data_IF_271398941319
#
_entry.id   IF_271398941319
#
_cell.length_a   1.000
_cell.length_b   1.000
_cell.length_c   1.000
_cell.angle_alpha   90.00
_cell.angle_beta   90.00
_cell.angle_gamma   90.00
#
_symmetry.space_group_name_H-M   'P 1'
#
loop_
_entity.id
_entity.type
_entity.pdbx_description
1 polymer ?
#
# COMPACT_ATOMS: atom_id res chain seq x y z
N UNK A 1 -0.03 57.33 -23.39
CA UNK A 1 0.26 56.96 -22.15
C UNK A 1 -0.60 55.58 -22.19
N UNK A 2 0.12 54.52 -22.10
CA UNK A 2 -0.64 53.27 -21.94
C UNK A 2 -0.22 52.19 -20.75
N UNK A 3 -1.08 52.49 -19.57
CA UNK A 3 -0.89 51.82 -18.47
C UNK A 3 -0.80 50.03 -18.76
N UNK A 4 0.45 49.21 -18.86
CA UNK A 4 -0.01 47.80 -18.54
C UNK A 4 0.42 47.73 -17.09
N UNK A 5 -1.00 47.07 -17.24
CA UNK A 5 -1.20 46.55 -15.34
C UNK A 5 -0.35 44.85 -15.65
N UNK A 6 0.12 44.34 -15.27
CA UNK A 6 0.54 42.88 -15.18
C UNK A 6 -0.49 41.92 -15.00
N UNK A 7 -0.92 41.56 -15.42
CA UNK A 7 -1.71 40.65 -15.27
C UNK A 7 -0.61 38.99 -13.66
N UNK A 8 -1.34 39.60 -12.61
CA UNK A 8 -0.57 38.27 -11.47
C UNK A 8 -1.54 37.02 -12.21
N UNK A 9 -0.66 36.48 -12.43
CA UNK A 9 -1.19 35.00 -12.68
C UNK A 9 -0.55 34.60 -11.17
N UNK A 10 -1.79 33.96 -10.06
CA UNK A 10 -1.83 33.83 -8.95
C UNK A 10 -1.94 32.39 -9.67
N UNK A 11 -1.32 31.52 -9.33
CA UNK A 11 -0.77 30.06 -9.60
C UNK A 11 -1.18 29.79 -8.18
N UNK A 12 -2.46 29.12 -8.09
CA UNK A 12 -2.95 28.72 -6.90
C UNK A 12 -2.28 27.59 -6.81
N UNK A 13 -1.07 27.14 -6.19
CA UNK A 13 -0.85 25.73 -5.61
C UNK A 13 -1.90 25.19 -4.97
N UNK A 14 -2.13 24.66 -5.55
CA UNK A 14 -2.95 22.96 -5.02
C UNK A 14 -2.38 22.09 -4.30
N UNK A 15 -2.32 22.63 -3.14
CA UNK A 15 -1.77 21.15 -2.01
C UNK A 15 -2.37 19.84 -2.76
N UNK A 16 -1.62 19.03 -3.35
CA UNK A 16 -2.17 17.70 -3.10
C UNK A 16 -2.19 16.89 -1.87
N UNK A 17 -3.09 17.02 -1.55
CA UNK A 17 -3.24 15.93 0.39
C UNK A 17 -2.28 14.66 -0.13
N UNK A 18 -1.18 14.55 0.28
CA UNK A 18 -0.73 13.36 0.19
C UNK A 18 -1.41 12.15 0.61
N UNK A 19 -1.42 10.93 -0.25
CA UNK A 19 -2.19 9.81 0.09
C UNK A 19 -1.34 9.24 1.37
N UNK A 20 -2.66 9.35 2.30
CA UNK A 20 -2.10 8.73 3.48
C UNK A 20 -3.30 7.46 3.87
N UNK A 21 -2.09 6.32 4.33
CA UNK A 21 -2.39 5.51 4.88
C UNK A 21 -2.64 5.47 6.49
N UNK A 22 -3.53 5.18 6.83
CA UNK A 22 -3.73 4.49 8.37
C UNK A 22 -2.85 4.21 9.22
N UNK A 23 -2.14 4.62 10.10
CA UNK A 23 -1.41 3.94 11.01
C UNK A 23 -1.87 3.62 12.40
N UNK A 24 -2.77 3.95 12.76
CA UNK A 24 -3.36 4.47 14.36
C UNK A 24 -4.69 4.38 13.80
N UNK A 25 -5.25 2.63 13.51
CA UNK A 25 -6.65 2.63 12.76
C UNK A 25 -7.86 2.51 14.44
N UNK A 26 -7.24 1.97 15.57
CA UNK A 26 -7.53 2.08 17.19
C UNK A 26 -8.37 3.66 17.11
N UNK A 27 -9.44 3.99 18.30
CA UNK A 27 -9.83 5.15 18.36
C UNK A 27 -8.68 5.59 19.29
N UNK A 28 -8.22 7.14 19.52
CA UNK A 28 -7.90 7.84 20.62
C UNK A 28 -6.31 7.76 19.85
N UNK A 29 -5.63 8.39 18.56
CA UNK A 29 -5.02 8.36 18.15
C UNK A 29 -3.77 9.72 18.50
N UNK A 30 -3.22 9.70 18.95
CA UNK A 30 -2.61 11.05 19.28
C UNK A 30 -0.93 10.97 18.75
N UNK A 31 -0.38 12.33 18.84
CA UNK A 31 1.14 12.60 18.42
C UNK A 31 2.17 11.35 19.22
N UNK A 32 1.74 11.42 20.19
CA UNK A 32 3.15 10.41 20.89
C UNK A 32 2.91 9.08 20.47
N UNK A 33 1.28 8.41 20.53
CA UNK A 33 1.39 6.65 20.13
C UNK A 33 1.64 6.87 18.57
N UNK A 34 1.58 7.88 17.79
CA UNK A 34 1.63 7.88 16.45
C UNK A 34 3.18 7.43 16.47
N UNK A 35 4.00 8.24 16.80
CA UNK A 35 5.21 8.08 16.85
C UNK A 35 6.12 7.37 17.15
N UNK A 36 5.42 6.60 18.36
CA UNK A 36 5.78 5.33 18.96
C UNK A 36 5.61 3.86 18.33
N UNK A 37 4.87 4.49 17.51
CA UNK A 37 4.81 3.46 16.02
C UNK A 37 5.67 3.49 14.80
N UNK A 38 6.61 4.74 14.82
CA UNK A 38 7.52 5.11 13.90
C UNK A 38 6.69 5.35 12.62
N UNK A 39 5.43 6.26 12.57
CA UNK A 39 4.80 6.71 11.59
C UNK A 39 5.09 8.26 11.55
N UNK A 40 4.06 8.89 10.82
CA UNK A 40 4.25 10.80 10.68
C UNK A 40 3.01 10.85 11.10
N UNK A 41 2.89 12.33 12.58
CA UNK A 41 1.93 12.75 12.86
C UNK A 41 1.65 14.21 11.93
N UNK A 42 0.59 14.33 11.72
CA UNK A 42 0.15 16.37 10.89
C UNK A 42 -1.11 15.46 11.02
N UNK A 43 -1.68 17.10 12.44
CA UNK A 43 -2.89 17.29 12.17
C UNK A 43 -3.49 18.67 11.95
N UNK A 44 -4.70 19.01 11.57
CA UNK A 44 -5.24 20.25 10.87
C UNK A 44 -5.01 19.98 9.41
N UNK A 45 -5.34 18.59 8.96
CA UNK A 45 -6.08 18.81 7.59
C UNK A 45 -7.58 18.97 7.33
N UNK A 46 -7.96 20.23 6.77
CA UNK A 46 -9.41 20.31 6.19
C UNK A 46 -10.54 19.66 5.89
N UNK A 47 -10.11 18.56 5.58
CA UNK A 47 -11.35 17.59 5.04
C UNK A 47 -11.34 16.29 5.93
N UNK A 48 -12.48 16.03 6.24
CA UNK A 48 -12.63 14.76 7.41
C UNK A 48 -12.25 13.77 6.69
N UNK A 49 -12.04 12.79 7.73
CA UNK A 49 -11.16 11.73 6.92
C UNK A 49 -10.09 10.91 6.91
N UNK A 50 -8.85 12.44 6.46
CA UNK A 50 -7.79 12.27 6.40
C UNK A 50 -7.39 11.59 8.25
N UNK A 51 -6.41 10.86 7.98
CA UNK A 51 -5.75 10.56 8.83
C UNK A 51 -4.37 11.17 9.85
N UNK A 52 -4.74 11.91 11.03
CA UNK A 52 -3.70 12.59 11.73
C UNK A 52 -2.02 11.81 11.77
N UNK A 53 -2.41 10.43 12.54
CA UNK A 53 -1.10 9.45 11.97
C UNK A 53 -1.30 8.39 10.81
N UNK A 54 -0.32 8.48 10.00
CA UNK A 54 -0.01 8.04 8.98
C UNK A 54 1.29 7.18 8.46
N UNK A 55 1.24 6.23 7.80
CA UNK A 55 1.98 5.01 7.57
C UNK A 55 3.52 6.49 6.52
N UNK A 56 4.49 6.00 7.12
CA UNK A 56 5.34 6.76 6.08
C UNK A 56 5.59 6.16 4.55
N UNK A 57 6.49 6.78 3.46
CA UNK A 57 6.50 6.21 2.61
C UNK A 57 7.51 4.47 2.09
N UNK A 58 7.01 4.12 1.73
CA UNK A 58 7.41 2.51 1.42
C UNK A 58 7.42 1.55 2.55
N UNK A 59 6.60 1.55 3.52
CA UNK A 59 6.38 0.73 4.46
C UNK A 59 5.75 -0.10 3.58
N UNK A 60 6.10 -1.33 4.05
CA UNK A 60 5.78 -2.67 3.80
C UNK A 60 6.29 -3.81 3.84
N UNK A 61 6.23 -4.87 2.37
CA UNK A 61 7.38 -6.19 1.72
C UNK A 61 8.37 -5.53 0.54
N UNK A 62 9.24 -5.96 0.57
CA UNK A 62 10.12 -6.05 -0.96
C UNK A 62 10.44 -7.93 -1.51
N UNK A 63 10.40 -7.53 -2.60
CA UNK A 63 10.92 -8.76 -2.92
C UNK A 63 12.55 -9.10 -2.49
N UNK A 64 12.45 -10.54 -1.50
CA UNK A 64 14.46 -11.11 -1.45
C UNK A 64 14.64 -12.30 -2.21
N UNK A 65 13.71 -13.12 -2.77
CA UNK A 65 13.78 -14.13 -3.63
C UNK A 65 12.55 -14.40 -4.68
N UNK A 66 13.10 -15.02 -5.78
CA UNK A 66 11.38 -15.60 -6.98
C UNK A 66 12.27 -17.07 -7.12
N UNK A 67 11.26 -17.91 -7.01
CA UNK A 67 11.38 -18.88 -7.75
C UNK A 67 10.21 -20.14 -8.19
N UNK A 68 10.71 -20.02 -9.26
CA UNK A 68 9.75 -20.35 -10.11
C UNK A 68 8.15 -19.24 -9.57
N UNK A 69 7.22 -19.84 -9.73
CA UNK A 69 5.88 -18.84 -9.20
C UNK A 69 5.17 -18.23 -8.19
N UNK A 70 7.03 -18.86 -7.02
CA UNK A 70 6.71 -18.25 -5.89
C UNK A 70 8.05 -16.97 -5.46
N UNK A 71 7.29 -15.94 -5.32
CA UNK A 71 8.07 -14.99 -4.42
C UNK A 71 7.73 -14.87 -3.69
N UNK A 72 9.19 -14.80 -2.91
CA UNK A 72 9.47 -14.33 -1.26
C UNK A 72 9.51 -12.77 -1.08
N UNK A 73 8.91 -11.85 -0.30
CA UNK A 73 8.31 -11.39 -0.07
C UNK A 73 8.82 -10.80 1.58
N UNK A 74 9.59 -9.95 1.64
CA UNK A 74 10.53 -9.77 3.53
C UNK A 74 10.10 -8.41 3.56
N UNK A 75 9.56 -8.32 4.69
CA UNK A 75 9.67 -6.67 5.33
C UNK A 75 10.62 -6.30 5.64
N UNK A 76 10.30 -4.41 5.01
CA UNK A 76 11.13 -4.07 5.17
C UNK A 76 11.18 -3.04 6.59
N UNK A 77 12.05 -2.23 6.84
CA UNK A 77 12.07 -1.31 8.08
C UNK A 77 10.72 -0.33 7.92
N UNK A 78 10.13 -0.41 9.40
CA UNK A 78 8.36 0.22 9.16
C UNK A 78 7.91 0.38 10.60
N UNK A 79 6.60 0.23 10.72
CA UNK A 79 5.79 0.41 11.90
C UNK A 79 5.94 -1.22 11.91
N UNK A 80 5.66 -1.52 13.24
CA UNK A 80 5.57 -3.25 13.82
C UNK A 80 4.17 -2.92 13.86
N UNK A 81 3.78 -4.45 13.72
CA UNK A 81 2.52 -5.21 13.70
C UNK A 81 2.01 -4.69 14.85
N UNK A 82 0.71 -3.65 14.79
CA UNK A 82 0.71 -3.35 16.48
C UNK A 82 -0.83 -4.91 17.32
N UNK A 83 -0.97 -5.28 16.77
CA UNK A 83 -1.38 -6.89 17.22
C UNK A 83 -0.58 -8.28 17.25
N UNK A 84 0.87 -8.03 17.45
CA UNK A 84 0.98 -9.17 17.28
C UNK A 84 2.42 -9.05 16.64
N UNK A 85 3.25 -10.62 16.55
CA UNK A 85 4.17 -10.77 15.44
C UNK A 85 4.05 -10.15 14.43
N UNK A 86 5.15 -9.67 14.08
CA UNK A 86 5.49 -9.37 12.38
C UNK A 86 5.80 -10.99 11.55
N UNK A 87 5.15 -11.22 10.61
CA UNK A 87 5.75 -11.52 9.66
C UNK A 87 6.89 -11.22 8.77
N UNK A 88 7.98 -12.16 9.39
CA UNK A 88 9.56 -11.39 8.47
C UNK A 88 9.70 -11.77 6.98
N UNK A 89 8.68 -12.86 6.77
CA UNK A 89 8.60 -13.43 5.00
C UNK A 89 7.23 -14.00 4.75
N UNK A 90 6.92 -13.22 3.77
CA UNK A 90 5.70 -13.92 3.62
C UNK A 90 5.82 -14.10 1.78
N UNK A 91 4.66 -15.18 1.41
CA UNK A 91 5.07 -15.26 -0.13
C UNK A 91 4.04 -14.79 -1.11
N UNK A 92 4.23 -14.58 -2.12
CA UNK A 92 3.35 -14.33 -3.42
C UNK A 92 2.99 -15.21 -4.10
N UNK A 93 1.90 -15.79 -4.53
CA UNK A 93 1.57 -16.83 -5.12
C UNK A 93 0.96 -15.95 -6.76
N UNK A 94 0.73 -16.13 -7.71
CA UNK A 94 -0.40 -15.98 -8.91
C UNK A 94 -0.37 -17.47 -10.15
N UNK A 95 -1.37 -17.57 -10.51
CA UNK A 95 -2.37 -18.10 -11.36
C UNK A 95 -2.81 -17.74 -12.31
N UNK A 96 -3.33 -18.14 -13.61
CA UNK A 96 -4.58 -17.93 -14.25
C UNK A 96 -5.57 -18.67 -14.33
N UNK A 97 -6.48 -18.66 -14.27
CA UNK A 97 -7.61 -19.80 -14.71
C UNK A 97 -8.21 -18.88 -16.09
N UNK A 98 -8.46 -19.30 -16.90
CA UNK A 98 -8.49 -18.60 -18.41
C UNK A 98 -8.25 -17.40 -18.10
N UNK A 99 -9.14 -16.09 -18.23
CA UNK A 99 -8.48 -14.70 -18.10
C UNK A 99 -8.53 -14.68 -16.65
N UNK A 100 -9.13 -15.04 -15.49
CA UNK A 100 -9.06 -14.93 -14.10
C UNK A 100 -7.50 -14.68 -13.69
N UNK A 101 -6.96 -13.62 -12.96
CA UNK A 101 -5.63 -13.81 -12.53
C UNK A 101 -6.09 -13.95 -10.44
N UNK A 102 -5.72 -15.14 -10.17
CA UNK A 102 -5.70 -15.73 -9.09
C UNK A 102 -4.58 -15.09 -8.28
N UNK A 103 -4.55 -14.44 -7.33
CA UNK A 103 -3.28 -14.03 -6.53
C UNK A 103 -3.97 -14.57 -4.99
N UNK A 104 -2.91 -15.46 -4.56
CA UNK A 104 -2.32 -15.03 -2.96
C UNK A 104 -1.21 -14.84 -2.35
N UNK A 105 -0.96 -14.01 -1.26
CA UNK A 105 -0.35 -13.82 -0.28
C UNK A 105 -0.51 -14.99 1.08
N UNK A 106 0.30 -15.60 1.76
CA UNK A 106 0.70 -16.61 2.42
C UNK A 106 1.59 -16.17 3.56
N UNK A 107 1.42 -16.49 4.76
CA UNK A 107 2.78 -17.32 5.46
C UNK A 107 2.32 -18.83 5.69
N UNK A 108 3.63 -19.63 6.36
CA UNK A 108 3.71 -20.68 6.52
C UNK A 108 2.21 -21.47 7.12
N UNK A 109 1.81 -22.19 7.62
CA UNK A 109 1.05 -22.89 8.62
C UNK A 109 0.05 -21.65 8.92
N UNK A 110 -0.35 -21.23 8.31
CA UNK A 110 -1.95 -19.99 8.16
C UNK A 110 -2.85 -21.03 7.84
N UNK A 111 -4.27 -20.71 7.95
CA UNK A 111 -5.66 -21.55 7.69
C UNK A 111 -5.89 -20.98 6.59
N UNK A 112 -6.13 -21.86 5.80
CA UNK A 112 -7.03 -21.37 4.63
C UNK A 112 -8.19 -21.90 3.95
N UNK A 113 -9.20 -21.04 4.28
CA UNK A 113 -10.67 -21.70 4.32
C UNK A 113 -10.95 -22.48 3.22
N UNK A 114 -11.46 -23.77 3.51
CA UNK A 114 -11.71 -24.90 2.47
C UNK A 114 -13.33 -24.93 1.59
N UNK A 115 -13.08 -23.17 0.97
CA UNK A 115 -13.87 -23.23 -0.08
C UNK A 115 -14.08 -23.15 -1.32
N UNK A 116 -14.97 -24.24 -1.84
CA UNK A 116 -15.34 -24.64 -3.57
C UNK A 116 -14.46 -23.43 -4.16
N UNK A 117 -13.87 -23.26 -4.87
CA UNK A 117 -13.51 -21.99 -5.33
C UNK A 117 -13.45 -22.64 -7.16
N UNK A 118 -14.27 -21.88 -7.92
CA UNK A 118 -14.43 -21.94 -9.25
C UNK A 118 -12.83 -22.60 -10.33
N UNK A 119 -12.94 -23.47 -11.05
CA UNK A 119 -11.53 -23.70 -11.71
C UNK A 119 -11.67 -23.79 -12.98
N UNK A 120 -12.93 -23.33 -13.13
CA UNK A 120 -12.99 -23.32 -15.11
C UNK A 120 -12.90 -22.26 -15.79
N UNK A 121 -11.70 -22.38 -16.60
CA UNK A 121 -11.35 -21.79 -17.21
C UNK A 121 -12.33 -20.14 -17.68
N UNK A 122 -12.16 -18.76 -17.30
CA UNK A 122 -12.87 -17.74 -18.07
C UNK A 122 -12.69 -17.19 -18.81
N UNK A 123 -13.48 -16.55 -20.07
CA UNK A 123 -13.13 -16.27 -21.61
C UNK A 123 -13.73 -14.45 -21.36
N UNK A 124 -12.75 -14.14 -21.99
CA UNK A 124 -12.71 -12.32 -22.12
C UNK A 124 -11.95 -12.16 -23.23
N UNK A 125 -12.14 -10.90 -23.81
CA UNK A 125 -11.37 -10.10 -24.54
C UNK A 125 -10.43 -9.45 -24.15
N UNK A 126 -10.41 -9.13 -23.25
CA UNK A 126 -9.49 -8.27 -22.47
C UNK A 126 -7.93 -9.12 -22.13
N UNK A 127 -6.82 -8.31 -21.92
CA UNK A 127 -5.68 -9.10 -21.62
C UNK A 127 -4.83 -8.44 -20.44
N UNK A 128 -5.10 -9.08 -19.12
CA UNK A 128 -4.30 -8.77 -17.97
C UNK A 128 -2.65 -9.11 -17.78
N UNK A 129 -1.50 -8.33 -17.26
CA UNK A 129 -0.51 -8.74 -17.60
C UNK A 129 -0.19 -7.97 -16.32
N UNK A 130 0.32 -9.10 -15.53
CA UNK A 130 1.06 -8.61 -14.12
C UNK A 130 2.39 -8.29 -14.27
N UNK A 131 2.29 -6.94 -14.19
CA UNK A 131 4.07 -6.30 -13.06
C UNK A 131 4.10 -6.43 -11.92
N UNK A 132 5.17 -6.96 -11.43
CA UNK A 132 5.53 -6.35 -10.17
C UNK A 132 6.51 -4.96 -10.88
N UNK A 133 5.82 -4.23 -10.01
CA UNK A 133 7.03 -2.65 -10.56
C UNK A 133 7.68 -2.72 -9.35
N UNK A 134 9.42 -2.58 -9.22
CA UNK A 134 10.11 -2.85 -8.05
C UNK A 134 10.58 -1.39 -8.40
N UNK A 135 10.84 -0.69 -7.22
CA UNK A 135 11.34 0.56 -7.11
C UNK A 135 13.15 0.01 -6.65
N UNK A 136 14.13 0.11 -7.85
CA UNK A 136 15.04 0.09 -7.22
C UNK A 136 15.86 1.56 -6.84
N UNK A 137 14.95 2.25 -6.35
CA UNK A 137 15.51 3.74 -6.14
C UNK A 137 14.82 3.86 -4.44
N UNK A 138 15.73 3.94 -3.78
CA UNK A 138 15.95 4.81 -2.17
C UNK A 138 17.68 4.92 -2.62
#
# INVERSE_FOLDING_TARGET
>A
MRWFIPLLITVSLARTDDIRIDCYPEPDANEQKCKNRDCIWKSGDSLPGIPWCYMKPGVGYKQASKQDSKITLRKNNGPKNPWGADFREIYFKSSFIGKTLNVKIYAENRYEPPIPLPRQPTESSDELQLYLLWSSAV
#
